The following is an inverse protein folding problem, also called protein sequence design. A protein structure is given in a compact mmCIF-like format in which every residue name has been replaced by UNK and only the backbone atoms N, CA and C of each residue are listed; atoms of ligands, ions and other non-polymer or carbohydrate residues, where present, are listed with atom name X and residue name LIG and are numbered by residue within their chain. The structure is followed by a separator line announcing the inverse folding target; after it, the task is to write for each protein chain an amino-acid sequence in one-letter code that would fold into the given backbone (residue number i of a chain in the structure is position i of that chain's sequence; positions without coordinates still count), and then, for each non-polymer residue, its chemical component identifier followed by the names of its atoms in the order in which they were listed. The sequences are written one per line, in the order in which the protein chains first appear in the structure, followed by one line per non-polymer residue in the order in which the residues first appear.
data_IF_031015604809
#
_entry.id   IF_031015604809
#
_cell.length_a   1.000
_cell.length_b   1.000
_cell.length_c   1.000
_cell.angle_alpha   90.00
_cell.angle_beta   90.00
_cell.angle_gamma   90.00
#
_symmetry.space_group_name_H-M   'P 1'
#
loop_
_entity.id
_entity.type
_entity.pdbx_description
1 polymer ?
#
# COMPACT_ATOMS: atom_id res chain seq x y z
N UNK A 1 3.45 8.63 12.76
CA UNK A 1 3.76 7.56 13.70
C UNK A 1 4.16 6.54 12.56
N UNK A 2 4.68 5.34 12.73
CA UNK A 2 5.43 4.10 12.31
C UNK A 2 4.81 2.55 12.51
N UNK A 3 5.47 2.06 11.92
CA UNK A 3 4.92 0.56 12.16
C UNK A 3 5.47 -0.01 13.52
N UNK A 4 6.37 0.61 14.17
CA UNK A 4 6.66 0.12 15.62
C UNK A 4 6.08 1.19 16.81
N UNK A 5 4.79 2.05 16.42
CA UNK A 5 4.47 2.91 17.19
C UNK A 5 4.92 4.09 18.10
N UNK A 6 6.12 4.67 17.00
CA UNK A 6 7.21 5.77 17.16
C UNK A 6 6.54 6.97 16.61
N UNK A 7 6.17 8.13 17.37
CA UNK A 7 5.73 9.13 16.82
C UNK A 7 6.53 10.30 16.09
N UNK A 8 7.04 10.55 15.06
CA UNK A 8 8.00 11.24 14.64
C UNK A 8 7.81 12.22 14.30
N UNK A 9 8.74 13.41 14.64
CA UNK A 9 8.54 15.20 14.34
C UNK A 9 9.10 15.55 12.69
N UNK A 10 8.18 15.29 11.56
CA UNK A 10 8.52 15.84 10.52
C UNK A 10 8.56 17.62 10.32
N UNK A 11 9.51 17.75 10.01
CA UNK A 11 9.98 19.24 9.79
C UNK A 11 9.49 19.73 8.60
N UNK A 12 9.31 20.88 8.17
CA UNK A 12 9.30 21.94 7.12
C UNK A 12 10.89 22.22 6.63
N UNK A 13 11.43 21.45 5.49
CA UNK A 13 12.48 21.42 5.00
C UNK A 13 12.46 22.50 3.73
N UNK A 14 11.45 22.97 3.31
CA UNK A 14 11.62 23.77 1.99
C UNK A 14 10.24 24.79 1.81
N UNK A 15 10.01 25.69 0.95
CA UNK A 15 8.56 26.20 1.09
C UNK A 15 7.52 25.37 0.06
N UNK A 16 6.31 25.49 0.55
CA UNK A 16 5.70 24.92 -0.50
C UNK A 16 5.28 25.58 -2.11
N UNK A 17 5.38 24.66 -3.18
CA UNK A 17 5.69 25.25 -4.41
C UNK A 17 4.25 25.97 -4.80
N UNK A 18 4.41 27.38 -5.39
CA UNK A 18 3.76 27.88 -5.87
C UNK A 18 2.42 28.37 -4.52
N UNK A 19 1.08 28.17 -4.27
CA UNK A 19 0.21 28.57 -3.39
C UNK A 19 -0.38 27.31 -2.80
N UNK A 20 0.39 26.00 -2.85
CA UNK A 20 -0.10 25.10 -2.25
C UNK A 20 0.05 25.53 -0.67
N UNK A 21 -0.73 24.67 0.10
CA UNK A 21 -1.13 24.73 1.64
C UNK A 21 -1.14 23.43 1.96
N UNK A 22 -0.51 23.60 3.56
CA UNK A 22 -0.53 22.12 4.21
C UNK A 22 -1.97 21.71 4.37
N UNK A 23 -2.62 20.10 4.14
CA UNK A 23 -3.61 19.53 4.24
C UNK A 23 -4.76 20.28 5.35
N UNK A 24 -3.88 20.38 6.30
CA UNK A 24 -4.67 21.11 7.74
C UNK A 24 -5.17 22.49 7.40
N UNK A 25 -4.58 23.15 6.53
CA UNK A 25 -5.10 24.74 6.49
C UNK A 25 -6.23 24.59 5.91
N UNK A 26 -5.90 23.28 4.29
CA UNK A 26 -7.36 23.42 3.88
C UNK A 26 -8.61 23.08 4.41
N UNK A 27 -8.31 21.75 5.53
CA UNK A 27 -9.44 21.26 5.89
C UNK A 27 -9.66 22.56 6.55
N UNK A 28 -9.20 22.99 7.45
CA UNK A 28 -9.45 23.98 8.39
C UNK A 28 -9.91 25.29 7.65
N UNK A 29 -9.96 26.06 6.56
CA UNK A 29 -10.49 26.59 5.61
C UNK A 29 -11.48 25.99 4.75
N UNK A 30 -11.55 24.68 4.45
CA UNK A 30 -13.26 24.29 4.21
C UNK A 30 -14.48 24.08 5.21
N UNK A 31 -13.74 23.62 6.44
CA UNK A 31 -14.59 23.89 7.55
C UNK A 31 -15.55 25.37 8.02
N UNK A 32 -14.38 26.35 7.92
CA UNK A 32 -14.85 27.37 7.85
C UNK A 32 -15.86 28.31 6.84
N UNK A 33 -15.70 27.87 5.67
CA UNK A 33 -16.41 27.88 4.72
C UNK A 33 -18.44 27.72 4.85
N UNK A 34 -18.03 26.08 5.31
CA UNK A 34 -19.57 25.28 5.91
C UNK A 34 -19.53 25.93 7.29
N UNK A 35 -19.41 27.02 7.84
CA UNK A 35 -19.39 27.70 9.36
C UNK A 35 -19.17 26.87 10.75
N UNK A 36 -18.20 26.23 10.78
CA UNK A 36 -17.66 25.23 12.00
C UNK A 36 -16.35 26.44 12.76
N UNK A 37 -15.94 27.28 12.01
CA UNK A 37 -15.54 28.45 13.03
C UNK A 37 -14.23 27.88 13.64
N UNK A 38 -13.39 26.92 13.04
CA UNK A 38 -11.80 26.26 13.44
C UNK A 38 -10.91 27.54 13.29
N UNK A 39 -10.26 27.29 14.68
CA UNK A 39 -8.68 28.38 14.73
C UNK A 39 -8.00 27.61 15.09
N UNK A 40 -7.60 26.49 14.29
CA UNK A 40 -6.16 26.34 14.76
C UNK A 40 -5.03 27.14 14.52
N UNK A 41 -4.15 27.50 14.94
CA UNK A 41 -3.16 27.79 13.91
C UNK A 41 -1.50 27.39 13.30
N UNK A 42 -1.73 26.06 13.75
CA UNK A 42 -0.69 24.84 13.47
C UNK A 42 -1.23 23.53 13.99
N UNK A 43 -0.26 22.66 13.58
CA UNK A 43 0.14 21.20 13.72
C UNK A 43 0.02 20.81 15.89
N UNK A 44 0.54 22.07 15.98
CA UNK A 44 0.97 21.99 17.74
C UNK A 44 -0.54 21.82 18.74
N UNK A 45 -1.50 22.88 18.28
CA UNK A 45 -2.56 22.95 18.31
C UNK A 45 -3.76 21.83 17.84
N UNK A 46 -3.43 21.06 16.86
CA UNK A 46 -4.23 20.26 16.36
C UNK A 46 -3.45 19.06 17.28
N UNK A 47 -2.35 18.46 17.37
CA UNK A 47 -1.89 17.57 18.77
C UNK A 47 -2.71 17.51 19.72
N UNK A 48 -2.43 18.88 20.32
CA UNK A 48 -3.46 19.39 21.62
C UNK A 48 -4.68 18.49 21.60
N UNK A 49 -5.36 18.72 20.78
CA UNK A 49 -6.58 18.56 20.71
C UNK A 49 -6.89 16.88 20.57
N UNK A 50 -5.69 16.26 19.68
CA UNK A 50 -5.82 14.52 19.30
C UNK A 50 -5.89 13.94 20.46
N UNK A 51 -4.60 14.81 21.63
CA UNK A 51 -4.97 14.18 23.07
C UNK A 51 -5.44 14.34 23.65
N UNK A 52 -6.37 14.96 23.81
CA UNK A 52 -7.91 14.47 24.27
C UNK A 52 -8.85 13.92 24.28
N UNK A 53 -8.53 12.52 22.67
CA UNK A 53 -9.59 11.82 22.13
C UNK A 53 -8.51 10.67 22.32
N UNK A 54 -7.50 10.50 21.83
CA UNK A 54 -6.35 9.35 21.87
C UNK A 54 -5.26 9.08 23.00
N UNK A 55 -5.50 8.60 23.71
CA UNK A 55 -4.65 7.58 24.77
C UNK A 55 -3.61 7.10 24.40
N UNK A 56 -3.13 6.91 22.92
CA UNK A 56 -1.65 6.72 22.64
C UNK A 56 -0.97 7.65 22.65
N UNK A 57 -1.50 8.48 22.86
CA UNK A 57 -0.48 9.89 22.89
C UNK A 57 -0.40 10.87 24.29
N UNK A 58 -0.78 9.62 25.06
CA UNK A 58 -0.41 10.35 26.65
C UNK A 58 1.10 10.02 26.80
N UNK A 59 1.12 10.82 27.72
CA UNK A 59 2.64 11.45 28.04
C UNK A 59 3.25 12.09 26.85
N UNK A 60 2.71 12.14 25.55
CA UNK A 60 3.43 12.66 24.82
C UNK A 60 3.47 14.41 24.52
N UNK A 61 4.30 15.11 24.79
CA UNK A 61 3.29 16.15 24.84
C UNK A 61 4.19 17.14 23.44
N UNK A 62 3.79 18.59 22.85
CA UNK A 62 4.33 18.99 21.90
C UNK A 62 6.00 19.26 22.16
N UNK A 63 6.25 19.64 23.11
CA UNK A 63 7.84 20.08 23.50
C UNK A 63 8.78 18.72 23.32
N UNK A 64 8.25 17.90 23.97
CA UNK A 64 8.76 16.52 24.13
C UNK A 64 9.00 15.81 22.88
N UNK A 65 8.29 16.33 21.49
CA UNK A 65 8.70 15.64 20.53
C UNK A 65 9.48 16.09 19.64
N UNK A 66 9.39 17.82 20.02
CA UNK A 66 10.17 18.85 19.24
C UNK A 66 11.56 18.84 19.97
N UNK A 67 11.88 17.99 21.05
CA UNK A 67 12.80 17.62 21.72
C UNK A 67 14.13 16.60 21.12
N UNK A 68 12.74 15.53 21.37
CA UNK A 68 13.40 13.88 21.25
C UNK A 68 13.60 13.79 20.05
N UNK A 69 12.73 14.49 19.07
CA UNK A 69 12.14 13.96 17.04
C UNK A 69 11.47 12.58 17.00
N UNK A 70 11.53 12.15 17.92
CA UNK A 70 10.79 10.66 17.88
C UNK A 70 10.45 10.32 19.23
N UNK A 71 9.16 9.79 19.53
CA UNK A 71 8.41 9.05 20.96
C UNK A 71 8.09 8.01 20.65
N UNK A 72 8.03 6.48 21.11
CA UNK A 72 7.15 5.03 20.78
C UNK A 72 6.25 5.57 22.25
N UNK A 73 4.85 5.28 21.88
CA UNK A 73 4.03 4.88 22.66
C UNK A 73 3.64 3.35 22.90
N UNK A 74 3.44 3.08 23.98
CA UNK A 74 2.64 3.72 25.25
C UNK A 74 3.99 4.70 26.20
N UNK A 75 3.60 5.61 26.63
CA UNK A 75 4.83 6.07 27.58
C UNK A 75 3.61 6.31 29.16
N UNK A 76 4.56 5.88 30.39
CA UNK A 76 4.36 5.11 31.39
C UNK A 76 4.11 6.86 32.40
N UNK A 77 4.91 8.23 31.41
CA UNK A 77 5.21 9.47 32.13
C UNK A 77 5.37 10.19 31.26
N UNK A 78 5.26 11.20 31.55
CA UNK A 78 6.08 12.74 30.75
C UNK A 78 7.49 12.27 30.57
N UNK A 79 8.40 12.13 31.28
CA UNK A 79 9.36 12.34 30.95
C UNK A 79 10.39 11.20 30.90
N UNK A 80 9.50 9.44 31.03
CA UNK A 80 9.76 7.97 30.88
C UNK A 80 9.97 8.02 29.46
N UNK A 81 10.64 7.11 28.92
CA UNK A 81 11.00 6.10 27.67
C UNK A 81 9.92 5.97 26.79
N UNK A 82 9.56 6.00 26.02
CA UNK A 82 8.40 4.69 25.64
C UNK A 82 8.71 3.04 25.52
N UNK A 83 7.43 2.44 25.23
CA UNK A 83 7.44 0.96 26.05
C UNK A 83 7.58 0.58 24.27
N UNK A 84 8.77 -0.31 24.11
CA UNK A 84 9.36 -0.97 23.04
C UNK A 84 8.54 -2.39 22.69
N UNK A 85 8.37 -2.82 23.99
CA UNK A 85 7.32 -4.02 23.93
C UNK A 85 6.16 -3.81 24.49
N UNK A 86 4.88 -4.10 23.59
CA UNK A 86 3.92 -4.28 24.18
C UNK A 86 3.39 -5.38 24.77
N UNK A 87 2.02 -5.46 25.76
CA UNK A 87 1.64 -6.72 26.46
C UNK A 87 2.84 -7.77 27.35
N UNK A 88 4.02 -6.71 28.07
CA UNK A 88 4.55 -7.57 28.34
C UNK A 88 4.11 -8.17 29.48
N UNK A 89 2.76 -7.57 30.06
CA UNK A 89 2.33 -8.23 31.43
C UNK A 89 0.83 -8.37 31.24
N UNK A 90 -0.13 -7.53 30.38
CA UNK A 90 -1.64 -8.38 29.86
C UNK A 90 -1.84 -7.95 28.76
N UNK A 91 -2.69 -8.92 28.31
CA UNK A 91 -3.18 -8.44 27.36
C UNK A 91 -4.53 -7.15 27.30
N UNK A 92 -5.01 -6.42 26.15
CA UNK A 92 -5.84 -5.52 26.32
C UNK A 92 -7.22 -6.32 26.06
N UNK A 93 -7.54 -7.15 26.91
CA UNK A 93 -8.99 -7.96 26.80
C UNK A 93 -9.03 -7.78 28.41
N UNK A 94 -10.74 -7.92 28.64
CA UNK A 94 -11.32 -7.61 29.40
C UNK A 94 -10.66 -8.14 30.81
N UNK A 95 -10.21 -9.91 30.86
CA UNK A 95 -9.30 -10.69 31.75
C UNK A 95 -8.18 -10.53 31.54
N UNK A 96 -7.48 -9.43 31.18
CA UNK A 96 -5.78 -9.44 30.50
C UNK A 96 -5.44 -10.40 29.69
N UNK A 97 -6.21 -11.66 29.79
CA UNK A 97 -5.47 -12.83 28.84
C UNK A 97 -5.62 -12.65 27.33
N UNK A 98 -4.69 -13.59 26.67
CA UNK A 98 -4.84 -13.99 25.34
C UNK A 98 -6.30 -14.59 24.97
N UNK A 99 -6.93 -14.08 24.02
CA UNK A 99 -7.51 -15.03 23.60
C UNK A 99 -7.73 -16.14 21.96
N UNK A 100 -7.51 -17.15 22.10
CA UNK A 100 -7.64 -18.42 21.20
C UNK A 100 -8.97 -18.05 20.05
N UNK A 101 -9.00 -17.91 18.62
CA UNK A 101 -9.36 -17.71 17.61
C UNK A 101 -9.43 -18.85 16.70
N UNK A 102 -10.35 -19.90 16.77
CA UNK A 102 -10.20 -21.19 15.54
C UNK A 102 -10.22 -20.22 14.50
N UNK A 103 -9.56 -20.57 13.38
CA UNK A 103 -9.60 -20.26 12.12
C UNK A 103 -10.06 -21.43 11.32
N UNK A 104 -10.81 -21.12 10.03
CA UNK A 104 -11.34 -21.88 9.34
C UNK A 104 -10.24 -22.16 7.52
N UNK A 105 -10.13 -22.85 6.90
CA UNK A 105 -9.27 -22.20 5.19
C UNK A 105 -10.70 -22.36 4.57
N UNK A 106 -10.93 -21.08 4.34
CA UNK A 106 -11.56 -20.92 3.26
C UNK A 106 -11.22 -20.97 2.05
N UNK A 107 -11.13 -21.31 0.78
CA UNK A 107 -10.55 -20.80 -0.93
C UNK A 107 -10.97 -19.49 -0.96
N UNK A 108 -10.08 -19.00 -1.77
CA UNK A 108 -10.20 -17.51 -2.36
C UNK A 108 -11.74 -17.56 -2.81
N UNK A 109 -12.23 -16.58 -3.34
CA UNK A 109 -13.62 -16.09 -3.56
C UNK A 109 -13.83 -16.26 -5.35
N UNK A 110 -12.51 -15.99 -6.07
CA UNK A 110 -12.28 -16.67 -7.08
C UNK A 110 -10.98 -17.38 -7.59
N UNK A 111 -11.41 -18.72 -7.85
CA UNK A 111 -10.86 -19.24 -8.38
C UNK A 111 -10.12 -19.83 -9.57
N UNK A 112 -9.05 -20.11 -9.94
CA UNK A 112 -8.56 -20.07 -11.51
C UNK A 112 -9.63 -21.70 -12.16
N UNK A 113 -10.12 -21.77 -13.18
CA UNK A 113 -11.17 -22.24 -14.05
C UNK A 113 -10.39 -22.52 -15.31
N UNK A 114 -11.12 -22.92 -16.23
CA UNK A 114 -10.98 -24.01 -17.41
C UNK A 114 -10.63 -22.62 -18.41
N UNK A 115 -11.28 -21.67 -18.15
CA UNK A 115 -11.45 -20.16 -18.99
C UNK A 115 -10.29 -19.48 -18.52
N UNK A 116 -9.73 -19.01 -17.29
CA UNK A 116 -8.86 -18.08 -16.49
C UNK A 116 -7.95 -18.98 -15.64
N UNK A 117 -7.18 -20.02 -16.21
CA UNK A 117 -6.87 -20.86 -15.33
C UNK A 117 -5.16 -20.59 -14.73
N UNK A 118 -5.16 -19.72 -14.66
CA UNK A 118 -3.83 -18.42 -14.07
C UNK A 118 -4.36 -18.16 -12.60
N UNK A 119 -3.61 -17.94 -11.33
CA UNK A 119 -3.82 -16.73 -10.63
C UNK A 119 -2.98 -15.09 -10.82
N UNK A 120 -3.49 -14.12 -10.85
CA UNK A 120 -3.08 -13.41 -10.87
C UNK A 120 -2.90 -12.35 -9.40
N UNK A 121 -2.21 -12.41 -8.80
CA UNK A 121 -1.31 -11.50 -7.77
C UNK A 121 -0.96 -10.14 -8.40
N UNK A 122 -0.82 -9.32 -7.31
CA UNK A 122 0.02 -7.99 -6.90
C UNK A 122 0.85 -7.63 -6.31
N UNK A 123 1.13 -6.46 -6.33
CA UNK A 123 2.37 -6.49 -5.72
C UNK A 123 3.11 -5.15 -5.85
N UNK A 124 4.25 -4.75 -4.90
CA UNK A 124 5.54 -3.86 -4.77
C UNK A 124 6.73 -4.50 -5.43
N UNK A 125 7.15 -3.27 -6.17
CA UNK A 125 8.41 -3.16 -6.61
C UNK A 125 9.21 -2.46 -5.81
N UNK A 126 10.20 -2.41 -5.51
CA UNK A 126 11.65 -1.44 -4.51
C UNK A 126 11.60 -0.32 -5.10
N UNK A 127 11.68 0.07 -6.37
CA UNK A 127 11.84 1.05 -7.16
C UNK A 127 10.66 2.33 -6.98
N UNK A 128 9.54 1.58 -6.54
CA UNK A 128 8.37 1.94 -7.17
C UNK A 128 7.62 2.48 -5.91
N UNK A 129 7.08 3.28 -5.32
CA UNK A 129 5.80 3.45 -4.26
C UNK A 129 4.52 3.37 -4.09
N UNK A 130 3.67 2.68 -4.14
CA UNK A 130 1.94 1.97 -4.50
C UNK A 130 1.79 2.70 -5.60
N UNK A 131 0.99 4.32 -6.11
CA UNK A 131 0.37 4.52 -7.00
C UNK A 131 1.56 4.96 -8.39
N UNK A 132 2.96 5.13 -8.03
CA UNK A 132 4.19 5.87 -8.38
C UNK A 132 4.09 7.28 -8.28
N UNK A 133 3.35 8.18 -7.71
CA UNK A 133 2.70 9.48 -7.95
C UNK A 133 4.00 10.55 -7.53
N UNK A 134 4.91 10.02 -6.54
CA UNK A 134 6.42 10.28 -6.53
C UNK A 134 7.19 9.68 -7.06
N UNK A 135 7.23 8.43 -7.11
CA UNK A 135 8.86 7.96 -7.39
C UNK A 135 8.86 7.57 -8.73
N UNK A 136 7.80 7.73 -9.88
CA UNK A 136 8.11 7.33 -11.23
C UNK A 136 8.32 8.98 -11.52
N UNK A 137 7.99 9.96 -10.97
CA UNK A 137 8.45 11.12 -11.02
C UNK A 137 10.08 11.68 -10.82
N UNK A 138 11.13 10.52 -9.93
CA UNK A 138 12.19 10.96 -10.06
C UNK A 138 13.15 10.16 -10.77
N UNK A 139 13.79 10.65 -11.76
CA UNK A 139 14.32 10.12 -13.03
C UNK A 139 15.03 9.32 -12.65
N UNK A 140 15.65 8.69 -11.52
CA UNK A 140 16.72 7.91 -10.85
C UNK A 140 15.77 6.73 -10.84
N UNK A 141 14.77 6.63 -9.72
CA UNK A 141 14.14 5.28 -9.66
C UNK A 141 13.40 5.10 -10.86
N UNK A 142 12.82 5.74 -11.59
CA UNK A 142 12.11 5.76 -13.33
C UNK A 142 13.15 5.21 -14.26
N UNK A 143 14.39 5.79 -14.03
CA UNK A 143 15.59 4.50 -15.21
C UNK A 143 15.32 3.30 -14.53
N UNK A 144 15.72 2.87 -13.49
CA UNK A 144 15.50 1.85 -12.99
C UNK A 144 14.66 0.51 -13.21
N UNK A 145 13.71 1.15 -13.12
CA UNK A 145 12.21 0.54 -13.05
C UNK A 145 11.33 1.01 -14.10
N UNK A 146 11.67 1.32 -15.49
CA UNK A 146 10.55 2.31 -15.99
C UNK A 146 9.37 2.06 -16.65
N UNK A 147 8.79 0.44 -16.71
CA UNK A 147 7.80 0.14 -17.07
C UNK A 147 7.30 -1.46 -16.64
N UNK A 148 5.88 -1.33 -17.00
CA UNK A 148 5.25 -2.55 -16.05
C UNK A 148 5.70 -3.55 -16.37
N UNK A 149 5.76 -5.23 -16.11
CA UNK A 149 6.65 -5.90 -16.34
C UNK A 149 5.41 -7.43 -15.91
N UNK A 150 4.77 -7.83 -16.79
CA UNK A 150 4.04 -9.23 -16.08
C UNK A 150 5.59 -10.22 -15.60
N UNK A 151 5.53 -10.61 -14.86
CA UNK A 151 6.06 -11.58 -13.63
C UNK A 151 6.11 -13.23 -14.15
N UNK A 152 6.09 -14.01 -14.69
CA UNK A 152 6.44 -15.53 -14.83
C UNK A 152 7.24 -16.66 -14.43
N UNK A 153 6.94 -17.81 -13.63
CA UNK A 153 7.70 -18.47 -13.71
C UNK A 153 8.59 -19.07 -15.41
N UNK A 154 9.55 -19.56 -15.40
CA UNK A 154 10.54 -19.77 -16.61
C UNK A 154 9.96 -21.03 -16.74
N UNK A 155 9.24 -21.55 -16.34
CA UNK A 155 8.16 -22.90 -17.22
C UNK A 155 6.93 -22.44 -17.42
N UNK A 156 6.69 -21.56 -17.22
CA UNK A 156 5.22 -20.91 -18.20
C UNK A 156 5.87 -20.17 -19.40
N UNK A 157 7.08 -19.47 -18.93
CA UNK A 157 7.66 -18.59 -20.30
C UNK A 157 7.93 -19.67 -21.39
N UNK A 158 8.36 -20.89 -20.97
CA UNK A 158 8.77 -21.31 -22.02
C UNK A 158 7.60 -22.77 -22.33
N UNK A 159 6.51 -22.90 -21.64
CA UNK A 159 5.00 -23.50 -22.23
C UNK A 159 4.38 -22.49 -23.31
N UNK A 160 4.33 -21.22 -23.10
CA UNK A 160 4.20 -20.22 -24.24
C UNK A 160 5.37 -19.58 -25.28
N UNK A 161 6.04 -20.21 -25.25
CA UNK A 161 7.60 -19.39 -26.45
C UNK A 161 8.05 -18.30 -26.26
N UNK A 162 7.34 -17.75 -24.14
CA UNK A 162 8.10 -16.22 -24.83
C UNK A 162 9.53 -16.41 -24.19
N UNK A 163 10.13 -15.24 -25.02
CA UNK A 163 11.45 -14.66 -24.21
C UNK A 163 10.74 -13.22 -23.56
N UNK A 164 12.18 -13.01 -22.47
CA UNK A 164 11.69 -12.05 -21.69
C UNK A 164 12.09 -11.07 -22.50
N UNK A 165 10.90 -9.77 -22.42
CA UNK A 165 10.28 -8.50 -23.22
C UNK A 165 9.53 -8.73 -24.38
N UNK A 166 8.54 -10.15 -24.27
CA UNK A 166 8.15 -10.43 -25.59
C UNK A 166 6.24 -10.00 -24.29
N UNK A 167 5.55 -9.34 -25.67
CA UNK A 167 4.53 -9.12 -25.21
C UNK A 167 3.27 -9.89 -24.67
N UNK A 168 2.94 -10.41 -23.76
CA UNK A 168 1.79 -10.98 -22.97
C UNK A 168 0.45 -10.48 -22.40
N UNK A 169 -0.52 -10.78 -23.44
CA UNK A 169 -2.14 -10.06 -23.07
C UNK A 169 -2.38 -10.15 -21.62
N UNK A 170 -2.66 -10.34 -19.87
CA UNK A 170 -3.65 -10.71 -18.93
C UNK A 170 -4.95 -10.53 -19.23
N UNK A 171 -5.85 -11.42 -18.99
CA UNK A 171 -7.23 -11.48 -19.44
C UNK A 171 -7.95 -11.50 -17.68
N UNK A 172 -8.75 -10.85 -17.40
CA UNK A 172 -9.65 -11.60 -16.05
C UNK A 172 -10.88 -10.84 -16.74
N UNK A 173 -11.98 -11.65 -15.87
CA UNK A 173 -13.36 -11.06 -16.08
C UNK A 173 -13.76 -9.85 -16.38
N UNK A 174 -12.74 -8.65 -15.89
CA UNK A 174 -13.32 -7.56 -15.53
C UNK A 174 -12.48 -6.79 -16.44
N UNK A 175 -11.38 -6.92 -16.98
CA UNK A 175 -10.69 -6.66 -18.20
C UNK A 175 -9.35 -7.06 -18.87
N UNK A 176 -8.55 -6.24 -19.27
CA UNK A 176 -7.33 -6.99 -20.10
C UNK A 176 -6.54 -5.58 -19.93
N UNK A 177 -4.88 -6.30 -19.84
CA UNK A 177 -3.98 -5.31 -19.85
C UNK A 177 -2.96 -6.23 -20.67
N UNK A 178 -2.34 -5.49 -21.24
CA UNK A 178 -0.93 -5.81 -22.18
C UNK A 178 0.87 -5.33 -21.24
N UNK A 179 1.47 -5.95 -21.69
CA UNK A 179 2.97 -5.58 -20.94
C UNK A 179 3.71 -6.52 -21.26
N UNK A 180 5.23 -6.76 -21.29
CA UNK A 180 6.19 -7.42 -21.20
C UNK A 180 6.38 -8.52 -20.64
N UNK A 181 6.79 -9.30 -20.96
CA UNK A 181 6.85 -10.67 -20.15
C UNK A 181 8.17 -10.23 -18.76
N UNK A 182 8.52 -11.26 -18.13
CA UNK A 182 9.94 -11.60 -17.35
C UNK A 182 9.76 -12.34 -16.42
N UNK A 183 10.98 -12.78 -17.27
CA UNK A 183 10.63 -14.38 -15.91
C UNK A 183 11.38 -13.77 -14.90
N UNK A 184 11.04 -14.71 -13.63
CA UNK A 184 11.88 -14.68 -12.48
C UNK A 184 11.35 -16.08 -11.37
N UNK A 185 12.48 -16.63 -10.84
CA UNK A 185 11.84 -17.31 -9.90
C UNK A 185 11.42 -17.17 -8.74
N UNK A 186 10.90 -16.28 -8.39
CA UNK A 186 10.16 -15.63 -7.01
C UNK A 186 8.75 -16.02 -7.29
N UNK A 187 8.12 -16.73 -8.37
CA UNK A 187 7.02 -16.99 -8.41
C UNK A 187 6.75 -18.38 -9.42
N UNK A 188 5.62 -18.68 -9.02
CA UNK A 188 5.52 -20.21 -9.06
C UNK A 188 4.66 -20.30 -10.30
N UNK A 189 4.65 -21.46 -10.82
CA UNK A 189 3.63 -22.42 -12.21
C UNK A 189 2.74 -21.70 -12.05
N UNK A 190 1.79 -21.50 -13.04
CA UNK A 190 0.24 -21.04 -13.33
C UNK A 190 0.23 -19.78 -12.37
N UNK A 191 1.36 -18.95 -11.84
CA UNK A 191 0.64 -17.47 -11.00
C UNK A 191 1.67 -16.81 -11.78
N UNK A 192 0.67 -15.59 -12.24
CA UNK A 192 1.37 -14.40 -12.81
C UNK A 192 1.56 -13.29 -11.84
N UNK A 193 2.77 -12.41 -11.85
CA UNK A 193 2.78 -10.98 -10.43
C UNK A 193 2.57 -10.27 -11.50
N UNK A 194 1.65 -8.90 -10.56
CA UNK A 194 1.96 -7.77 -11.58
C UNK A 194 1.89 -6.35 -10.55
N UNK A 195 2.86 -5.89 -10.85
CA UNK A 195 3.34 -4.51 -10.28
C UNK A 195 2.06 -3.30 -9.79
N UNK A 196 1.59 -2.79 -9.39
CA UNK A 196 0.44 -1.52 -9.07
C UNK A 196 0.94 -0.20 -9.38
N UNK A 197 1.87 0.14 -9.66
CA UNK A 197 2.39 1.13 -9.07
C UNK A 197 2.37 2.17 -10.88
N UNK A 198 2.12 1.30 -11.63
CA UNK A 198 1.85 1.93 -13.43
C UNK A 198 0.35 2.33 -13.57
N UNK A 199 -0.29 3.22 -13.72
CA UNK A 199 -1.25 4.60 -14.30
C UNK A 199 -1.49 3.38 -15.71
N UNK A 200 -0.24 3.04 -16.57
CA UNK A 200 -0.36 2.47 -18.30
C UNK A 200 -0.65 0.84 -17.97
N UNK A 201 -0.57 0.57 -17.37
CA UNK A 201 -0.81 -0.58 -16.51
C UNK A 201 -1.75 -0.97 -15.13
N UNK A 202 -2.33 -0.29 -15.21
CA UNK A 202 -3.26 -0.19 -13.70
C UNK A 202 -3.88 -1.51 -12.92
N UNK A 203 -2.78 -2.72 -12.64
CA UNK A 203 -3.49 -3.96 -11.93
C UNK A 203 -5.11 -4.10 -11.09
N UNK A 204 -5.41 -3.14 -10.67
CA UNK A 204 -6.36 -2.83 -10.23
C UNK A 204 -7.83 -3.21 -10.76
N UNK A 205 -7.49 -2.85 -12.49
CA UNK A 205 -8.62 -3.08 -13.34
C UNK A 205 -9.17 -4.65 -13.75
N UNK A 206 -7.91 -5.29 -12.51
CA UNK A 206 -8.36 -6.76 -12.85
C UNK A 206 -8.58 -7.51 -11.89
N UNK A 207 -8.19 -6.80 -11.14
CA UNK A 207 -8.56 -7.37 -9.37
C UNK A 207 -10.15 -7.83 -9.20
N UNK A 208 -10.29 -8.89 -8.54
CA UNK A 208 -11.72 -9.08 -8.09
C UNK A 208 -12.12 -8.17 -6.90
N UNK A 209 -13.48 -7.83 -7.14
CA UNK A 209 -13.71 -6.63 -6.11
C UNK A 209 -14.64 -7.29 -4.49
N UNK A 210 -14.42 -8.84 -3.90
CA UNK A 210 -14.69 -9.51 -3.17
C UNK A 210 -13.57 -8.93 -2.04
N UNK A 211 -14.99 -8.13 -0.93
CA UNK A 211 -14.30 -7.81 0.11
C UNK A 211 -14.55 -9.28 1.45
N UNK A 212 -13.49 -8.27 2.31
CA UNK A 212 -13.10 -9.62 3.72
C UNK A 212 -14.61 -9.29 4.56
N UNK A 213 -14.98 -9.92 5.04
CA UNK A 213 -16.61 -10.05 5.74
C UNK A 213 -16.13 -9.09 6.85
N UNK A 214 -15.63 -8.96 7.56
CA UNK A 214 -15.08 -8.40 8.68
C UNK A 214 -14.49 -6.89 8.33
N UNK A 215 -13.06 -7.15 8.04
CA UNK A 215 -12.67 -5.75 7.70
C UNK A 215 -12.68 -4.76 6.49
N UNK A 216 -13.61 -5.64 5.57
CA UNK A 216 -13.74 -4.85 4.03
C UNK A 216 -12.86 -4.89 3.09
N UNK A 217 -11.38 -5.73 3.75
CA UNK A 217 -10.25 -5.38 2.75
C UNK A 217 -10.22 -6.39 1.70
N UNK A 218 -10.09 -5.47 0.63
CA UNK A 218 -10.41 -6.27 -0.96
C UNK A 218 -9.38 -7.43 -1.06
N UNK A 219 -9.68 -8.30 -2.32
CA UNK A 219 -9.20 -9.17 -2.09
C UNK A 219 -7.57 -9.07 -3.52
N UNK A 220 -6.84 -8.13 -3.50
CA UNK A 220 -5.65 -7.96 -4.20
C UNK A 220 -5.05 -9.23 -4.62
N UNK A 221 -4.43 -10.08 -3.67
CA UNK A 221 -3.74 -11.29 -4.04
C UNK A 221 -4.15 -12.34 -4.87
N UNK A 222 -5.29 -12.39 -5.33
CA UNK A 222 -5.90 -13.44 -5.64
C UNK A 222 -6.79 -12.76 -6.97
N UNK A 223 -6.80 -13.69 -8.12
CA UNK A 223 -8.10 -13.55 -8.99
C UNK A 223 -7.67 -14.42 -10.19
N UNK A 224 -8.82 -14.77 -10.71
CA UNK A 224 -8.04 -16.00 -11.74
C UNK A 224 -8.02 -14.92 -13.03
N UNK A 225 -7.02 -15.41 -14.04
CA UNK A 225 -6.42 -14.91 -15.50
C UNK A 225 -6.41 -16.16 -16.54
N UNK A 226 -6.06 -15.14 -17.36
CA UNK A 226 -5.78 -15.91 -18.36
C UNK A 226 -4.87 -15.13 -19.28
N UNK A 227 -3.38 -15.76 -19.78
CA UNK A 227 -2.26 -15.32 -20.12
C UNK A 227 -2.33 -15.94 -21.61
N UNK A 228 -1.98 -14.96 -22.41
CA UNK A 228 -1.76 -14.91 -23.88
C UNK A 228 -0.81 -14.36 -24.84
N UNK A 229 0.23 -14.97 -25.36
CA UNK A 229 1.14 -14.60 -25.74
C UNK A 229 0.63 -13.67 -26.92
N UNK A 230 1.22 -12.34 -27.15
CA UNK A 230 0.62 -11.46 -28.53
C UNK A 230 1.66 -11.77 -29.22
N UNK A 231 1.36 -11.54 -30.39
CA UNK A 231 2.69 -11.26 -31.82
C UNK A 231 1.90 -10.05 -31.92
N UNK A 232 3.75 -9.87 -32.10
CA UNK A 232 4.09 -8.03 -32.52
C UNK A 232 3.55 -8.49 -33.88
N UNK A 233 2.69 -8.08 -34.19
CA UNK A 233 2.52 -7.61 -35.77
C UNK A 233 3.17 -6.52 -36.35
N UNK A 234 4.34 -6.52 -36.54
CA UNK A 234 5.22 -5.32 -37.32
C UNK A 234 4.04 -3.91 -37.78
N UNK A 235 3.84 -3.03 -37.26
CA UNK A 235 3.05 -1.88 -37.68
C UNK A 235 3.61 -1.87 -39.00
N UNK A 236 3.13 -1.76 -40.44
CA UNK A 236 3.75 -1.73 -42.01
C UNK A 236 4.00 0.05 -42.16
N UNK A 237 5.67 -0.35 -42.19
CA UNK A 237 6.25 1.32 -42.46
C UNK A 237 4.79 2.46 -42.77
#
# INVERSE_FOLDING_TARGET
SNTNRTVQMGRRAIDAPGEAKPDWWITQELANRIGLNWTYGGPADIFAEMKEAMPSLDNITWDRLMAESAVTYPCLGPDQPGEDIVFSDRFPTADGTGKFVPAEIIPPDEQPDAEYPFVLTTGRQLEHWHTGSMTRRATTLDAIEPAPTAQLSPADMQKFGLEAGDFVRIETRRGVIELAARPTGGIPEGVVFLPFAYVEAAANLLTNPALDPFGKIPEFKFCAARIEPLQVTEAAE
#
